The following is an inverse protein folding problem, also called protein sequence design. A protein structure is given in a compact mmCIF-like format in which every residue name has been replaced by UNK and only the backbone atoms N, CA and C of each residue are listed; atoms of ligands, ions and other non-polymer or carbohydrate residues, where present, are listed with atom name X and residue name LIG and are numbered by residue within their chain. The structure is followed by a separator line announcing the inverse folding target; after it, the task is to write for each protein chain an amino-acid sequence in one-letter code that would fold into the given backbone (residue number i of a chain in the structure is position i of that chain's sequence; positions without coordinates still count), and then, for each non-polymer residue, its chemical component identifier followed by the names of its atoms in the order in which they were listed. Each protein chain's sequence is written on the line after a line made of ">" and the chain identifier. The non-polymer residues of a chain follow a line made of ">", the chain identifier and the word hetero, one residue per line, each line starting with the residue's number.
data_IF_395765071527
#
_entry.id   IF_395765071527
#
_cell.length_a   1.000
_cell.length_b   1.000
_cell.length_c   1.000
_cell.angle_alpha   90.00
_cell.angle_beta   90.00
_cell.angle_gamma   90.00
#
_symmetry.space_group_name_H-M   'P 1'
#
loop_
_entity.id
_entity.type
_entity.pdbx_description
1 polymer ?
#
# COMPACT_ATOMS: atom_id res chain seq x y z
N UNK A 1 16.62 -10.52 -31.99
CA UNK A 1 16.66 -9.01 -31.31
C UNK A 1 14.99 -8.98 -30.52
N UNK A 2 15.41 -8.91 -28.98
CA UNK A 2 14.47 -8.68 -27.58
C UNK A 2 13.95 -7.35 -28.17
N UNK A 3 12.65 -6.93 -28.74
CA UNK A 3 12.03 -5.95 -27.68
C UNK A 3 11.89 -5.48 -26.34
N UNK A 4 12.72 -5.38 -25.96
CA UNK A 4 12.66 -4.88 -24.66
C UNK A 4 12.81 -3.54 -24.66
N UNK A 5 11.46 -2.89 -24.65
CA UNK A 5 11.51 -1.62 -24.37
C UNK A 5 12.49 -0.65 -23.37
N UNK A 6 12.93 0.56 -23.66
CA UNK A 6 13.83 1.06 -22.39
C UNK A 6 12.91 0.93 -21.19
N UNK A 7 13.15 0.21 -19.89
CA UNK A 7 12.87 0.41 -18.92
C UNK A 7 13.14 1.95 -18.13
N UNK A 8 11.59 2.82 -18.13
CA UNK A 8 11.70 3.84 -17.76
C UNK A 8 11.26 3.98 -16.01
N UNK A 9 12.15 4.17 -15.18
CA UNK A 9 11.93 4.93 -14.01
C UNK A 9 10.67 5.56 -13.57
N UNK A 10 9.42 5.82 -12.82
CA UNK A 10 9.17 6.23 -12.97
C UNK A 10 8.16 6.16 -11.38
N UNK A 11 7.88 7.28 -10.86
CA UNK A 11 7.29 7.16 -9.27
C UNK A 11 6.18 6.59 -8.89
N UNK A 12 5.78 6.20 -8.13
CA UNK A 12 4.26 6.17 -7.81
C UNK A 12 4.05 6.31 -6.52
N UNK A 13 2.02 6.28 -6.41
CA UNK A 13 1.81 6.38 -4.95
C UNK A 13 1.72 5.08 -3.82
N UNK A 14 1.60 3.87 -4.54
CA UNK A 14 1.85 2.29 -4.06
C UNK A 14 2.37 1.04 -5.11
N UNK A 15 3.40 0.96 -3.85
CA UNK A 15 4.41 0.18 -4.17
C UNK A 15 4.63 -0.68 -5.37
N UNK A 16 3.31 -1.57 -4.85
CA UNK A 16 2.72 -2.62 -6.09
C UNK A 16 2.39 -2.43 -7.15
N UNK A 17 1.22 -1.53 -7.40
CA UNK A 17 0.68 -0.67 -8.64
C UNK A 17 1.73 -0.20 -9.38
N UNK A 18 2.42 0.99 -9.02
CA UNK A 18 3.90 1.38 -9.79
C UNK A 18 4.70 0.39 -10.24
N UNK A 19 4.92 -0.63 -9.52
CA UNK A 19 6.22 -1.51 -10.04
C UNK A 19 5.24 -2.44 -11.18
N UNK A 20 3.75 -2.47 -10.82
CA UNK A 20 3.21 -3.09 -12.19
C UNK A 20 3.02 -2.01 -13.37
N UNK A 21 2.81 -0.91 -13.34
CA UNK A 21 3.18 0.10 -14.26
C UNK A 21 3.94 0.28 -15.51
N UNK A 22 5.33 0.11 -14.74
CA UNK A 22 6.93 0.88 -14.80
C UNK A 22 7.04 -0.79 -15.47
N UNK A 23 6.93 -2.04 -15.05
CA UNK A 23 6.89 -3.17 -16.28
C UNK A 23 6.27 -2.94 -17.10
N UNK A 24 4.51 -3.17 -17.32
CA UNK A 24 3.92 -3.29 -18.27
C UNK A 24 4.23 -1.94 -19.61
N UNK A 25 4.78 -0.70 -18.65
CA UNK A 25 5.07 0.48 -19.56
C UNK A 25 6.06 -0.24 -20.80
N UNK A 26 7.37 -0.11 -19.85
CA UNK A 26 8.66 -1.13 -20.31
C UNK A 26 8.10 -2.17 -21.80
N UNK A 27 7.16 -2.80 -21.47
CA UNK A 27 6.66 -3.84 -22.36
C UNK A 27 5.56 -3.20 -23.77
N UNK A 28 5.79 -1.54 -23.59
CA UNK A 28 4.65 -0.94 -24.74
C UNK A 28 3.28 -0.65 -24.39
N UNK A 29 2.90 -0.98 -22.92
CA UNK A 29 1.94 -1.09 -22.33
C UNK A 29 1.64 0.12 -21.06
N UNK A 30 1.33 1.54 -21.78
CA UNK A 30 1.16 2.27 -20.73
C UNK A 30 -0.13 2.31 -19.86
N UNK A 31 -0.39 2.20 -19.05
CA UNK A 31 -1.58 1.89 -17.95
C UNK A 31 -1.66 3.33 -16.66
N UNK A 32 -2.33 3.86 -16.60
CA UNK A 32 -2.13 4.64 -15.49
C UNK A 32 -2.45 4.26 -13.92
N UNK A 33 -1.29 4.00 -12.98
CA UNK A 33 -1.60 3.76 -11.29
C UNK A 33 -2.47 3.50 -10.74
N UNK A 34 -3.75 4.18 -11.04
CA UNK A 34 -5.02 4.39 -10.25
C UNK A 34 -5.66 2.99 -10.80
N UNK A 35 -5.58 3.39 -12.51
CA UNK A 35 -6.44 2.03 -13.05
C UNK A 35 -5.88 0.60 -12.42
N UNK A 36 -4.42 0.50 -12.76
CA UNK A 36 -4.07 -1.58 -11.62
C UNK A 36 -4.28 -1.04 -10.70
N UNK A 37 -4.00 -0.05 -9.49
CA UNK A 37 -4.76 0.00 -7.92
C UNK A 37 -5.65 -0.28 -8.51
N UNK A 38 -7.11 -0.21 -9.00
CA UNK A 38 -8.05 -0.25 -9.20
C UNK A 38 -8.58 -1.55 -9.39
N UNK A 39 -8.04 -1.77 -10.79
CA UNK A 39 -8.51 -3.35 -11.19
C UNK A 39 -7.75 -4.68 -10.73
N UNK A 40 -7.21 -4.50 -9.40
CA UNK A 40 -6.53 -5.36 -8.33
C UNK A 40 -7.45 -5.13 -7.27
N UNK A 41 -7.98 -4.74 -6.96
CA UNK A 41 -10.14 -4.67 -6.15
C UNK A 41 -9.55 -5.32 -4.85
N UNK A 42 -8.16 -5.40 -4.34
CA UNK A 42 -8.11 -5.63 -2.95
C UNK A 42 -7.69 -4.32 -1.73
N UNK A 43 -8.30 -3.40 -1.91
CA UNK A 43 -8.43 -1.91 -1.24
C UNK A 43 -9.74 -1.80 -0.56
N UNK A 44 -9.28 -0.85 0.72
CA UNK A 44 -10.61 -0.71 1.29
C UNK A 44 -10.35 -0.63 3.08
N UNK A 45 -10.02 -1.31 4.17
CA UNK A 45 -9.70 -0.69 5.33
C UNK A 45 -9.14 -2.13 6.05
N UNK A 46 -8.19 -2.31 6.68
CA UNK A 46 -7.93 -3.28 7.58
C UNK A 46 -7.26 -2.68 9.02
N UNK A 47 -8.00 -3.33 9.71
CA UNK A 47 -7.78 -3.02 11.48
C UNK A 47 -6.95 -4.13 11.98
N UNK A 48 -6.14 -4.21 12.77
CA UNK A 48 -5.47 -4.88 13.57
C UNK A 48 -4.87 -4.64 15.24
N UNK A 49 -5.73 -4.99 16.15
CA UNK A 49 -5.59 -4.38 17.51
C UNK A 49 -4.47 -5.18 18.15
N UNK A 50 -3.75 -4.80 18.83
CA UNK A 50 -2.56 -5.57 19.77
C UNK A 50 -2.42 -4.86 21.08
N UNK A 51 -2.10 -6.21 21.60
CA UNK A 51 -2.06 -6.33 23.34
C UNK A 51 -0.84 -5.34 23.33
N UNK A 52 -1.30 -5.04 25.06
CA UNK A 52 -0.20 -3.94 25.99
C UNK A 52 -0.25 -2.96 24.75
N UNK A 53 1.21 -2.43 25.49
CA UNK A 53 1.75 -1.16 24.49
C UNK A 53 2.38 -1.07 23.08
N UNK A 54 2.12 -2.44 22.42
CA UNK A 54 2.09 -2.45 21.22
C UNK A 54 1.07 -1.43 20.24
N UNK A 55 1.78 -0.33 19.29
CA UNK A 55 1.13 0.28 18.43
C UNK A 55 -0.10 -0.85 17.89
N UNK A 56 -1.54 -0.22 17.46
CA UNK A 56 -2.35 -1.37 16.70
C UNK A 56 -1.95 -1.22 15.21
N UNK A 57 -2.48 -1.87 14.21
CA UNK A 57 -1.85 -1.84 12.87
C UNK A 57 -3.16 -1.42 12.04
N UNK A 58 -3.23 -0.14 11.18
CA UNK A 58 -3.92 0.31 10.31
C UNK A 58 -2.94 -0.28 8.68
N UNK A 59 -3.95 -0.35 7.83
CA UNK A 59 -3.52 -0.62 6.52
C UNK A 59 -4.88 -0.39 5.96
N UNK A 60 -4.94 0.31 4.59
CA UNK A 60 -5.48 0.90 3.66
C UNK A 60 -5.41 -0.79 2.28
N UNK A 61 -4.81 -1.24 2.37
CA UNK A 61 -5.08 -2.60 1.61
C UNK A 61 -4.90 -3.73 1.94
N UNK A 62 -6.32 -4.52 1.64
CA UNK A 62 -6.47 -6.13 2.37
C UNK A 62 -5.58 -7.51 1.82
N UNK A 63 -5.19 -7.15 0.44
CA UNK A 63 -4.36 -8.14 -0.11
C UNK A 63 -3.26 -7.51 -0.67
N UNK A 64 -2.05 -8.25 -0.24
CA UNK A 64 -0.90 -8.17 -1.44
C UNK A 64 -0.99 -9.29 -2.59
N UNK A 65 -0.68 -8.02 -3.82
CA UNK A 65 -0.35 -9.16 -5.25
C UNK A 65 -1.51 -10.03 -5.52
N UNK A 66 -2.95 -9.82 -5.58
CA UNK A 66 -3.81 -10.76 -5.85
C UNK A 66 -4.04 -11.15 -7.07
N UNK A 67 -3.48 -10.27 -8.11
CA UNK A 67 -3.22 -10.59 -9.50
C UNK A 67 -4.16 -10.11 -10.44
N UNK A 68 -5.09 -9.62 -9.74
CA UNK A 68 -6.10 -9.49 -10.47
C UNK A 68 -6.62 -8.21 -11.65
N UNK A 69 -6.05 -7.40 -11.23
CA UNK A 69 -5.43 -6.28 -12.44
C UNK A 69 -4.88 -7.02 -13.59
N UNK A 70 -3.65 -7.88 -13.43
CA UNK A 70 -2.69 -8.40 -14.52
C UNK A 70 -3.76 -9.35 -15.38
N UNK A 71 -4.74 -10.07 -14.30
CA UNK A 71 -5.71 -11.16 -15.12
C UNK A 71 -6.60 -10.54 -16.38
N UNK A 72 -7.17 -9.15 -15.32
CA UNK A 72 -8.16 -8.65 -16.14
C UNK A 72 -7.49 -7.69 -17.04
N UNK A 73 -6.12 -7.30 -17.68
CA UNK A 73 -5.72 -6.50 -18.30
C UNK A 73 -5.50 -7.71 -19.38
N UNK A 74 -5.41 -9.08 -19.23
CA UNK A 74 -5.07 -9.99 -20.19
C UNK A 74 -3.54 -10.22 -20.01
N UNK A 75 -2.59 -10.10 -19.01
CA UNK A 75 -1.59 -10.21 -18.73
C UNK A 75 -1.11 -11.64 -18.01
N UNK A 76 -0.37 -12.19 -18.67
CA UNK A 76 0.20 -13.73 -17.89
C UNK A 76 1.36 -12.98 -16.68
N UNK A 77 1.32 -13.97 -15.92
CA UNK A 77 1.96 -13.13 -14.42
C UNK A 77 3.18 -14.75 -14.26
N UNK A 78 4.49 -15.00 -14.41
CA UNK A 78 5.08 -16.19 -13.62
C UNK A 78 5.15 -15.98 -12.27
N UNK A 79 5.07 -16.36 -11.74
CA UNK A 79 5.53 -16.08 -9.80
C UNK A 79 6.68 -17.07 -9.81
N UNK A 80 7.99 -16.87 -9.06
CA UNK A 80 9.04 -17.40 -9.08
C UNK A 80 9.67 -16.97 -7.75
N UNK A 81 10.57 -17.87 -7.37
CA UNK A 81 11.33 -18.05 -5.95
C UNK A 81 12.94 -17.95 -6.52
N UNK A 82 13.73 -17.58 -7.18
CA UNK A 82 14.70 -17.57 -7.34
C UNK A 82 15.35 -17.28 -6.18
N UNK A 83 16.15 -17.83 -5.78
CA UNK A 83 16.99 -18.34 -4.10
C UNK A 83 18.35 -17.94 -4.17
N UNK A 84 19.03 -17.27 -5.47
CA UNK A 84 20.30 -16.68 -5.66
C UNK A 84 20.28 -15.38 -6.82
N UNK A 85 21.30 -14.34 -6.93
CA UNK A 85 21.78 -13.79 -8.12
C UNK A 85 21.53 -14.11 -9.16
N UNK A 86 22.12 -15.20 -9.48
CA UNK A 86 22.13 -16.21 -10.97
C UNK A 86 20.61 -16.32 -11.56
N UNK A 87 19.86 -16.89 -10.53
CA UNK A 87 18.50 -16.84 -10.71
C UNK A 87 17.75 -15.97 -10.73
N UNK A 88 17.97 -14.84 -10.34
CA UNK A 88 17.31 -13.40 -10.50
C UNK A 88 17.97 -12.87 -12.36
N UNK A 89 18.96 -13.14 -12.65
CA UNK A 89 19.65 -12.54 -13.35
C UNK A 89 18.84 -13.46 -14.83
N UNK A 90 18.47 -14.78 -15.02
CA UNK A 90 18.27 -15.80 -15.62
C UNK A 90 16.87 -15.19 -16.10
N UNK A 91 16.39 -14.52 -15.03
CA UNK A 91 14.36 -14.16 -15.04
C UNK A 91 14.87 -13.10 -15.77
N UNK A 92 15.64 -11.86 -15.57
CA UNK A 92 16.09 -10.58 -16.55
C UNK A 92 16.44 -11.01 -17.90
N UNK A 93 16.93 -11.61 -18.02
CA UNK A 93 17.33 -12.33 -19.78
C UNK A 93 15.96 -12.29 -21.00
N UNK A 94 14.89 -12.53 -20.11
CA UNK A 94 13.80 -12.41 -21.28
C UNK A 94 12.38 -11.52 -20.71
N UNK A 95 12.77 -10.50 -19.57
CA UNK A 95 11.81 -9.55 -18.88
C UNK A 95 12.32 -7.98 -18.97
N UNK A 96 11.73 -7.11 -19.01
CA UNK A 96 12.40 -5.79 -18.96
C UNK A 96 12.53 -5.42 -17.37
N UNK A 97 12.37 -6.31 -16.33
CA UNK A 97 12.33 -6.10 -15.28
C UNK A 97 11.74 -7.27 -14.86
N UNK A 98 12.26 -7.66 -13.00
CA UNK A 98 11.80 -8.53 -12.48
C UNK A 98 11.02 -7.59 -11.04
N UNK A 99 9.45 -7.80 -11.13
CA UNK A 99 9.26 -7.47 -9.91
C UNK A 99 9.43 -8.26 -8.49
N UNK A 100 10.28 -7.71 -7.69
CA UNK A 100 10.62 -8.16 -7.05
C UNK A 100 9.95 -7.94 -5.24
N UNK A 101 9.17 -9.01 -4.49
CA UNK A 101 8.73 -8.66 -2.76
C UNK A 101 10.01 -8.26 -1.54
N UNK A 102 10.03 -7.84 -1.38
CA UNK A 102 11.21 -7.21 -0.61
C UNK A 102 10.69 -6.82 1.10
N UNK A 103 11.22 -6.49 1.85
CA UNK A 103 11.61 -6.16 3.64
C UNK A 103 12.15 -4.89 2.78
N UNK A 104 11.18 -3.59 2.71
CA UNK A 104 11.62 -2.26 3.04
C UNK A 104 12.70 -2.18 3.72
N UNK A 105 12.66 -2.69 5.08
CA UNK A 105 13.51 -2.31 6.18
C UNK A 105 14.95 -2.35 5.94
N UNK A 106 15.40 -3.57 5.40
CA UNK A 106 16.40 -3.93 5.03
C UNK A 106 17.32 -3.32 3.94
N UNK A 107 16.33 -2.74 2.85
CA UNK A 107 16.82 -1.09 1.69
C UNK A 107 17.80 -0.74 2.15
N UNK A 108 19.31 -0.51 1.48
CA UNK A 108 19.88 0.32 2.34
C UNK A 108 19.57 2.06 1.74
N UNK A 109 18.70 2.21 0.89
CA UNK A 109 18.47 3.51 0.50
C UNK A 109 17.41 4.08 1.37
N UNK A 110 16.70 3.24 1.49
CA UNK A 110 15.59 3.64 2.72
C UNK A 110 16.55 4.05 4.50
N UNK A 111 17.70 4.18 4.52
CA UNK A 111 18.00 4.14 6.06
C UNK A 111 17.87 3.53 6.87
N UNK A 112 16.69 2.60 7.21
CA UNK A 112 16.44 1.61 8.45
C UNK A 112 17.17 1.26 9.05
N UNK A 113 18.28 0.34 8.31
CA UNK A 113 19.03 -0.61 8.95
C UNK A 113 18.75 -1.91 9.69
N UNK A 114 17.23 -2.63 9.00
CA UNK A 114 16.63 -3.86 9.59
C UNK A 114 15.66 -3.29 10.86
N UNK A 115 15.51 -2.10 10.94
CA UNK A 115 15.28 -1.87 12.59
C UNK A 115 13.45 -1.62 12.40
N UNK A 116 12.99 -1.38 11.31
CA UNK A 116 11.84 -1.41 11.22
C UNK A 116 11.62 -2.37 9.68
N UNK A 117 10.51 -3.50 10.22
CA UNK A 117 10.76 -4.56 8.67
C UNK A 117 9.01 -4.21 8.38
N UNK A 118 9.00 -4.46 7.04
CA UNK A 118 7.82 -4.48 6.30
C UNK A 118 8.00 -5.32 5.13
N UNK A 119 7.73 -6.63 5.19
CA UNK A 119 8.21 -7.58 4.06
C UNK A 119 7.30 -7.71 3.37
N UNK A 120 5.80 -6.29 3.02
CA UNK A 120 5.21 -6.28 1.97
C UNK A 120 5.20 -5.09 0.70
N UNK A 121 6.70 -5.07 0.98
CA UNK A 121 7.38 -3.99 0.09
C UNK A 121 7.19 -4.48 -1.38
N UNK A 122 7.29 -3.82 -2.23
CA UNK A 122 7.57 -3.89 -3.86
C UNK A 122 8.48 -3.26 -4.80
N UNK A 123 9.41 -3.43 -4.87
CA UNK A 123 10.71 -3.16 -6.09
C UNK A 123 10.40 -3.73 -7.44
N UNK A 124 10.68 -3.17 -8.72
CA UNK A 124 11.47 -3.55 -9.68
C UNK A 124 12.60 -3.66 -9.69
N UNK A 125 13.01 -4.77 -10.15
CA UNK A 125 15.08 -5.09 -10.36
C UNK A 125 15.02 -4.82 -12.07
N UNK A 126 15.56 -3.60 -12.39
CA UNK A 126 16.49 -4.14 -13.79
C UNK A 126 17.21 -4.53 -14.31
N UNK A 127 18.21 -4.33 -13.91
CA UNK A 127 19.47 -4.97 -14.85
C UNK A 127 20.40 -5.28 -13.45
N UNK A 128 21.10 -6.41 -13.58
CA UNK A 128 22.67 -6.55 -12.87
C UNK A 128 23.47 -5.04 -13.11
N UNK A 129 24.22 -4.81 -12.29
CA UNK A 129 25.29 -3.81 -12.32
C UNK A 129 27.01 -4.86 -12.07
N UNK A 130 27.58 -4.92 -12.97
CA UNK A 130 28.97 -5.69 -12.43
C UNK A 130 28.71 -6.78 -12.30
N UNK A 131 27.97 -7.36 -11.31
CA UNK A 131 27.87 -8.88 -11.77
C UNK A 131 27.89 -9.00 -9.80
N UNK A 132 27.89 -8.10 -9.32
CA UNK A 132 27.39 -8.25 -8.15
C UNK A 132 26.29 -7.37 -6.95
N UNK A 133 26.21 -6.45 -8.25
CA UNK A 133 24.88 -5.53 -7.80
C UNK A 133 23.92 -5.45 -8.87
N UNK A 134 22.81 -4.56 -8.31
CA UNK A 134 21.54 -4.79 -9.22
C UNK A 134 20.72 -3.18 -9.09
N UNK A 135 20.39 -2.41 -10.52
CA UNK A 135 19.92 -1.55 -10.86
C UNK A 135 18.22 -1.67 -10.10
N UNK A 136 18.21 -1.17 -9.22
CA UNK A 136 16.45 -1.12 -8.49
C UNK A 136 15.98 -0.15 -8.73
N UNK A 137 14.64 0.04 -9.41
CA UNK A 137 13.74 0.76 -9.46
C UNK A 137 12.43 0.77 -8.19
N UNK A 138 12.51 1.86 -7.55
CA UNK A 138 11.93 1.50 -6.52
C UNK A 138 11.01 2.95 -6.41
N UNK A 139 9.82 2.86 -6.76
CA UNK A 139 8.89 3.76 -7.10
C UNK A 139 8.27 5.02 -5.99
N UNK A 140 9.45 4.68 -4.98
CA UNK A 140 9.28 6.01 -3.85
C UNK A 140 10.51 6.97 -4.58
N UNK A 141 11.06 6.95 -4.88
CA UNK A 141 12.14 7.39 -5.20
C UNK A 141 12.37 7.93 -6.51
N UNK A 142 12.89 9.11 -6.49
CA UNK A 142 13.10 9.76 -8.48
C UNK A 142 13.59 9.46 -9.38
N UNK A 143 14.77 8.34 -8.92
CA UNK A 143 15.59 7.96 -9.54
C UNK A 143 15.79 6.27 -9.34
N UNK A 144 16.29 5.56 -9.99
CA UNK A 144 16.48 3.76 -9.62
C UNK A 144 18.16 4.26 -9.02
N UNK A 145 17.75 3.16 -7.98
CA UNK A 145 19.44 3.21 -7.17
C UNK A 145 19.99 2.05 -7.05
N UNK A 146 21.21 1.74 -7.01
CA UNK A 146 22.44 0.63 -7.30
C UNK A 146 22.03 -0.32 -5.63
N UNK A 147 21.93 -1.40 -5.49
CA UNK A 147 21.64 -2.46 -4.43
C UNK A 147 22.73 -3.28 -4.34
N UNK A 148 23.72 -3.98 -3.84
CA UNK A 148 24.23 -5.01 -4.16
C UNK A 148 23.75 -6.24 -4.07
N UNK A 149 24.27 -7.30 -4.30
CA UNK A 149 23.12 -8.47 -4.54
C UNK A 149 22.90 -9.13 -2.79
N UNK A 150 24.17 -9.42 -2.05
CA UNK A 150 23.66 -9.34 -1.15
C UNK A 150 22.50 -8.34 -0.24
N UNK A 151 22.42 -7.56 -0.02
CA UNK A 151 21.59 -6.25 0.25
C UNK A 151 20.29 -7.01 0.07
N UNK A 152 20.30 -6.93 -1.37
CA UNK A 152 18.54 -7.61 -2.47
C UNK A 152 18.77 -8.99 -1.90
N UNK A 153 19.28 -9.77 -1.29
CA UNK A 153 18.50 -11.08 -1.24
C UNK A 153 18.43 -11.33 0.19
N UNK A 154 19.35 -10.56 1.21
CA UNK A 154 18.88 -10.45 3.04
C UNK A 154 17.12 -9.59 2.80
N UNK A 155 16.79 -8.35 1.87
CA UNK A 155 15.67 -7.65 1.79
C UNK A 155 14.63 -8.73 1.33
N UNK A 156 15.18 -9.71 0.09
CA UNK A 156 13.72 -11.05 -0.17
C UNK A 156 13.83 -11.94 0.80
N UNK A 157 14.78 -12.41 1.56
CA UNK A 157 15.17 -13.66 2.47
C UNK A 157 14.50 -13.59 3.65
N UNK A 158 14.16 -11.66 3.88
CA UNK A 158 13.53 -11.64 5.58
C UNK A 158 12.50 -12.49 5.82
N UNK A 159 12.62 -12.59 7.06
CA UNK A 159 11.96 -13.13 8.22
C UNK A 159 11.14 -12.86 9.25
N UNK A 160 11.90 -11.62 9.14
CA UNK A 160 11.45 -10.58 10.24
C UNK A 160 10.09 -9.70 9.75
N UNK A 161 9.24 -9.63 9.46
CA UNK A 161 7.68 -9.37 8.76
C UNK A 161 6.54 -10.55 9.11
N UNK A 162 6.64 -11.23 10.11
CA UNK A 162 5.41 -12.23 9.64
C UNK A 162 3.84 -11.33 9.71
N UNK A 163 2.69 -12.04 9.36
CA UNK A 163 2.75 -13.05 8.24
C UNK A 163 3.35 -12.75 6.96
N UNK A 164 3.62 -11.64 6.34
CA UNK A 164 3.97 -10.71 5.54
C UNK A 164 5.42 -10.36 4.83
N UNK A 165 6.40 -11.75 4.98
CA UNK A 165 7.23 -12.15 4.65
C UNK A 165 7.51 -12.05 3.65
N UNK A 166 8.76 -11.92 2.36
CA UNK A 166 8.94 -11.73 1.13
C UNK A 166 9.16 -13.06 0.39
N UNK A 167 9.85 -14.10 1.77
CA UNK A 167 9.76 -15.34 0.64
C UNK A 167 9.99 -15.81 -0.25
N UNK A 168 11.36 -14.90 -0.75
CA UNK A 168 12.03 -14.55 -2.13
C UNK A 168 10.91 -14.59 -3.47
N UNK A 169 10.28 -14.13 -3.22
CA UNK A 169 9.13 -14.03 -4.09
C UNK A 169 9.28 -12.94 -5.06
N UNK A 170 9.26 -13.46 -6.24
CA UNK A 170 9.50 -12.79 -7.66
C UNK A 170 7.98 -12.67 -8.66
N UNK A 171 7.80 -11.73 -9.64
CA UNK A 171 7.02 -11.96 -10.42
C UNK A 171 7.83 -11.35 -12.04
N UNK A 172 7.43 -11.91 -12.84
CA UNK A 172 7.73 -11.88 -14.43
C UNK A 172 5.82 -11.79 -15.16
N UNK A 173 6.07 -10.34 -15.71
CA UNK A 173 4.94 -10.22 -16.78
C UNK A 173 5.32 -10.68 -18.21
N UNK A 174 4.39 -11.53 -18.59
CA UNK A 174 4.79 -11.86 -19.85
C UNK A 174 3.94 -10.51 -21.02
N UNK A 175 4.02 -10.99 -22.04
CA UNK A 175 3.00 -9.86 -23.09
C UNK A 175 1.96 -9.59 -22.88
N UNK A 176 1.23 -8.50 -23.21
CA UNK A 176 -0.53 -7.87 -22.86
C UNK A 176 -0.62 -8.75 -24.35
N UNK A 177 -1.98 -9.48 -23.74
CA UNK A 177 -2.61 -9.84 -25.02
C UNK A 177 -3.43 -9.22 -25.71
N UNK A 178 -4.36 -8.08 -24.94
CA UNK A 178 -4.91 -6.66 -25.29
C UNK A 178 -5.21 -5.69 -24.62
N UNK A 179 -5.38 -4.47 -24.12
CA UNK A 179 -5.56 -3.31 -23.29
C UNK A 179 -6.42 -3.32 -22.59
N UNK A 180 -6.47 -3.44 -21.16
CA UNK A 180 -8.02 -3.61 -20.02
C UNK A 180 -8.89 -2.54 -20.88
N UNK A 181 -10.22 -3.46 -20.96
CA UNK A 181 -11.37 -2.64 -21.40
C UNK A 181 -12.09 -1.93 -20.30
N UNK A 182 -11.72 -0.99 -19.88
CA UNK A 182 -11.78 -0.17 -18.42
C UNK A 182 -13.99 0.19 -18.73
N UNK A 183 -14.03 0.37 -19.60
CA UNK A 183 -15.75 -0.13 -19.59
C UNK A 183 -16.53 -1.09 -19.13
N UNK A 184 -15.63 -2.39 -19.65
CA UNK A 184 -16.19 -3.48 -19.26
C UNK A 184 -15.36 -3.99 -17.64
N UNK A 185 -14.28 -3.88 -17.56
CA UNK A 185 -14.14 -4.46 -16.70
C UNK A 185 -13.29 -3.28 -15.18
N UNK A 186 -14.12 -2.25 -15.34
CA UNK A 186 -14.30 -1.53 -14.01
C UNK A 186 -15.76 -1.46 -13.46
N UNK A 187 -16.66 -1.84 -13.91
CA UNK A 187 -17.72 -2.22 -13.33
C UNK A 187 -17.46 -3.65 -12.13
N UNK A 188 -16.58 -4.61 -12.90
CA UNK A 188 -16.23 -5.67 -12.03
C UNK A 188 -15.68 -5.41 -10.78
N UNK A 189 -14.51 -4.43 -11.08
CA UNK A 189 -13.81 -4.39 -9.58
C UNK A 189 -14.51 -3.13 -8.79
N UNK A 190 -15.10 -2.60 -9.37
CA UNK A 190 -15.85 -1.46 -8.58
C UNK A 190 -17.39 -2.52 -7.64
N UNK A 191 -17.60 -3.01 -7.97
CA UNK A 191 -18.87 -4.15 -7.54
C UNK A 191 -17.82 -5.06 -6.76
N UNK A 192 -16.64 -5.53 -6.58
CA UNK A 192 -16.11 -6.19 -5.63
C UNK A 192 -15.10 -5.12 -4.16
N UNK A 193 -15.19 -4.14 -5.08
CA UNK A 193 -14.66 -2.59 -4.01
C UNK A 193 -15.94 -2.98 -2.81
N UNK A 194 -17.35 -2.65 -3.46
CA UNK A 194 -18.68 -2.80 -2.82
C UNK A 194 -18.42 -3.72 -1.78
N UNK A 195 -18.43 -4.91 -1.96
CA UNK A 195 -18.50 -6.04 -1.41
C UNK A 195 -17.48 -6.55 -0.27
N UNK A 196 -16.42 -6.00 -0.43
CA UNK A 196 -14.90 -5.85 0.06
C UNK A 196 -14.95 -5.05 1.20
N UNK A 197 -15.59 -3.94 0.89
CA UNK A 197 -15.41 -2.47 2.07
C UNK A 197 -16.99 -2.87 2.66
N UNK A 198 -17.94 -2.94 2.13
CA UNK A 198 -19.64 -3.14 3.01
C UNK A 198 -19.62 -3.99 3.72
N UNK A 199 -19.26 -5.26 3.26
CA UNK A 199 -19.74 -6.52 3.70
C UNK A 199 -18.79 -7.60 3.95
N UNK A 200 -17.49 -7.25 4.39
CA UNK A 200 -16.14 -8.35 4.22
C UNK A 200 -16.29 -9.35 4.78
N UNK A 201 -15.99 -10.63 5.07
CA UNK A 201 -15.80 -11.71 5.68
C UNK A 201 -15.11 -11.70 7.26
N UNK A 202 -14.88 -10.47 7.76
CA UNK A 202 -13.98 -10.53 9.07
C UNK A 202 -14.12 -9.07 9.46
N UNK A 203 -14.65 -8.48 10.86
CA UNK A 203 -15.00 -7.40 11.65
C UNK A 203 -13.61 -6.54 11.42
N UNK A 204 -12.73 -6.59 11.24
CA UNK A 204 -11.85 -6.31 11.07
C UNK A 204 -11.16 -5.09 9.78
N UNK A 205 -11.71 -6.07 8.65
CA UNK A 205 -11.90 -5.07 7.42
C UNK A 205 -13.41 -4.11 7.21
N UNK A 206 -12.60 -3.38 5.52
CA UNK A 206 -13.79 -2.24 5.33
C UNK A 206 -14.24 -1.28 6.34
N UNK A 207 -15.73 -1.00 6.04
CA UNK A 207 -16.51 -0.13 7.27
C UNK A 207 -16.61 -1.02 8.59
N UNK A 208 -16.94 -1.93 8.76
CA UNK A 208 -16.49 -3.05 9.76
C UNK A 208 -15.29 -2.38 10.94
N UNK A 209 -14.17 -2.73 10.26
CA UNK A 209 -12.90 -2.73 10.83
C UNK A 209 -12.98 -0.67 11.09
N UNK A 210 -13.23 0.05 10.50
CA UNK A 210 -13.58 1.37 10.58
C UNK A 210 -14.39 1.44 11.26
N UNK A 211 -14.99 0.80 11.74
CA UNK A 211 -16.24 0.94 13.37
C UNK A 211 -15.28 0.71 14.55
N UNK A 212 -14.54 -0.40 14.37
CA UNK A 212 -13.64 -1.39 15.51
C UNK A 212 -12.54 -0.33 15.48
N UNK A 213 -12.11 0.11 14.76
CA UNK A 213 -10.97 1.77 14.82
C UNK A 213 -10.98 2.45 15.93
N UNK A 214 -12.70 2.65 15.49
CA UNK A 214 -13.12 4.18 16.41
C UNK A 214 -13.41 3.95 17.65
N UNK A 215 -14.06 2.37 17.69
CA UNK A 215 -14.26 2.35 19.16
C UNK A 215 -12.54 1.62 20.18
N UNK A 216 -11.89 1.31 19.64
CA UNK A 216 -10.45 0.74 19.93
C UNK A 216 -10.01 2.25 20.63
N UNK A 217 -9.89 3.16 19.72
CA UNK A 217 -9.28 4.83 20.05
C UNK A 217 -10.01 5.45 21.20
N UNK A 218 -11.37 5.23 21.35
CA UNK A 218 -11.79 5.38 22.71
C UNK A 218 -11.25 4.82 23.92
N UNK A 219 -10.96 3.97 24.08
CA UNK A 219 -10.13 2.86 24.92
C UNK A 219 -8.68 3.00 24.84
N UNK A 220 -8.07 3.37 23.94
CA UNK A 220 -6.59 3.92 24.01
C UNK A 220 -6.16 4.70 25.02
N UNK A 221 -6.62 5.50 25.87
CA UNK A 221 -5.96 6.04 27.02
C UNK A 221 -5.94 5.22 28.22
N UNK A 222 -7.08 4.07 28.84
CA UNK A 222 -6.76 3.51 29.77
C UNK A 222 -5.68 2.12 29.30
N UNK A 223 -5.81 1.71 27.76
CA UNK A 223 -5.27 0.43 27.29
C UNK A 223 -4.02 0.54 27.09
N UNK A 224 -3.32 1.83 26.59
CA UNK A 224 -1.98 2.33 26.49
C UNK A 224 -1.51 3.03 27.12
N UNK A 225 -0.59 2.17 27.77
CA UNK A 225 0.21 3.13 29.52
C UNK A 225 1.53 2.33 29.25
N UNK A 226 2.30 3.26 30.37
CA UNK A 226 3.65 2.65 30.51
C UNK A 226 4.74 3.33 29.54
N UNK A 227 5.82 3.26 29.67
CA UNK A 227 7.21 3.49 28.65
C UNK A 227 7.39 2.36 27.90
N UNK A 228 7.19 2.52 26.37
CA UNK A 228 7.76 1.53 25.07
C UNK A 228 8.88 1.94 24.35
N UNK A 229 9.20 1.06 24.18
CA UNK A 229 10.29 1.62 22.65
C UNK A 229 9.81 2.03 21.55
N UNK A 230 10.10 2.89 20.95
CA UNK A 230 9.72 3.57 19.75
C UNK A 230 11.15 3.87 18.62
N UNK A 231 11.27 4.02 17.65
CA UNK A 231 11.83 5.03 16.33
C UNK A 231 11.47 6.31 15.94
N UNK A 232 12.46 6.98 16.69
CA UNK A 232 11.73 8.40 16.00
C UNK A 232 12.04 8.51 13.93
N UNK A 233 11.85 9.91 13.40
CA UNK A 233 12.19 9.93 12.31
C UNK A 233 13.08 9.75 11.43
N UNK A 234 14.68 9.65 12.11
CA UNK A 234 15.99 9.49 12.30
C UNK A 234 16.50 8.39 12.06
N UNK A 235 15.56 7.21 12.57
CA UNK A 235 15.65 6.08 12.75
C UNK A 235 16.21 5.67 14.19
N UNK A 236 16.25 6.25 15.42
CA UNK A 236 16.63 6.36 16.42
C UNK A 236 15.75 5.55 17.57
N UNK A 237 16.48 4.87 18.30
CA UNK A 237 15.77 4.51 19.60
C UNK A 237 15.16 5.54 20.27
N UNK A 238 14.23 5.41 20.89
CA UNK A 238 13.58 6.62 21.85
C UNK A 238 12.70 5.84 22.63
N UNK A 239 12.56 6.42 23.50
CA UNK A 239 11.56 5.48 24.97
C UNK A 239 10.37 6.92 24.59
N UNK A 240 9.34 6.18 25.05
CA UNK A 240 7.91 7.25 24.96
C UNK A 240 6.54 6.49 25.68
N UNK A 241 5.87 7.21 26.18
CA UNK A 241 4.34 7.02 26.28
C UNK A 241 3.50 5.93 25.49
N UNK A 242 3.42 4.95 25.51
CA UNK A 242 2.41 4.06 24.61
C UNK A 242 1.50 4.47 23.83
N UNK A 243 0.57 5.33 24.35
CA UNK A 243 -0.26 6.45 23.94
C UNK A 243 0.12 7.53 22.97
N UNK A 244 1.62 7.96 23.19
CA UNK A 244 1.88 8.75 22.13
C UNK A 244 2.87 8.01 21.39
N UNK A 245 3.24 6.79 21.49
CA UNK A 245 3.70 5.71 20.62
C UNK A 245 2.13 5.52 19.46
N UNK A 246 1.27 5.20 20.15
CA UNK A 246 0.20 4.85 19.28
C UNK A 246 -0.52 5.75 18.33
N UNK A 247 -0.26 7.06 18.98
CA UNK A 247 -1.08 8.24 17.95
C UNK A 247 0.43 8.34 16.71
N UNK A 248 1.09 8.63 17.09
CA UNK A 248 2.58 8.71 15.83
C UNK A 248 2.58 7.24 14.85
N UNK A 249 2.16 6.10 15.40
CA UNK A 249 2.07 5.04 14.60
C UNK A 249 0.84 4.99 13.65
N UNK A 250 0.20 5.79 14.18
CA UNK A 250 -1.38 5.79 13.50
C UNK A 250 -1.30 6.88 12.40
N UNK A 251 -0.37 8.05 12.72
CA UNK A 251 -0.26 8.93 11.41
C UNK A 251 0.81 8.40 10.56
N UNK A 252 1.43 7.89 11.53
CA UNK A 252 2.63 7.10 9.88
C UNK A 252 1.82 6.55 8.92
N UNK A 253 1.21 5.65 9.68
CA UNK A 253 0.32 4.63 9.07
C UNK A 253 -0.42 4.91 7.79
N UNK A 254 -0.81 6.48 8.31
CA UNK A 254 -1.96 7.15 7.30
C UNK A 254 -1.14 7.80 6.48
N UNK A 255 -0.02 8.54 6.40
CA UNK A 255 0.83 9.13 5.82
C UNK A 255 1.49 8.45 5.04
N UNK A 256 2.41 7.97 5.66
CA UNK A 256 3.96 7.18 5.06
C UNK A 256 4.21 5.98 4.80
N UNK A 257 4.03 5.02 5.05
CA UNK A 257 3.94 3.68 4.76
C UNK A 257 3.09 2.92 4.06
N UNK A 258 3.40 4.06 2.52
CA UNK A 258 2.94 3.70 1.40
C UNK A 258 1.97 3.65 0.58
N UNK A 259 0.98 4.67 1.93
CA UNK A 259 -0.12 4.49 1.72
C UNK A 259 -0.78 5.63 0.66
N UNK A 260 -0.04 6.41 -0.30
CA UNK A 260 -0.08 7.33 -0.61
C UNK A 260 -0.38 8.83 -0.15
N UNK A 261 -0.79 8.72 1.18
CA UNK A 261 -2.25 9.78 2.11
C UNK A 261 -2.83 9.39 1.86
N UNK A 262 -3.81 9.29 3.37
CA UNK A 262 -5.29 9.27 3.05
C UNK A 262 -5.49 7.55 3.08
N UNK A 263 -4.78 6.46 3.29
CA UNK A 263 -4.94 5.43 3.09
C UNK A 263 -5.87 5.25 1.80
N UNK A 264 -5.22 5.10 0.47
CA UNK A 264 -5.29 5.18 -0.69
C UNK A 264 -7.19 5.47 -1.05
N UNK A 265 -7.26 6.56 -0.52
CA UNK A 265 -8.80 6.98 -0.87
C UNK A 265 -8.71 7.68 -1.78
N UNK A 266 -7.54 8.84 -2.42
CA UNK A 266 -7.81 10.05 -3.11
C UNK A 266 -7.30 8.34 -4.93
N UNK A 267 -6.64 7.66 -4.28
CA UNK A 267 -6.14 6.97 -5.54
C UNK A 267 -7.65 5.75 -6.13
N UNK A 268 -8.35 5.61 -4.98
CA UNK A 268 -9.85 4.92 -5.01
C UNK A 268 -10.30 5.54 -6.06
N UNK A 269 -11.28 7.21 -5.58
CA UNK A 269 -11.51 8.35 -6.49
C UNK A 269 -10.83 8.63 -7.44
N UNK A 270 -9.73 8.49 -7.73
CA UNK A 270 -9.54 8.32 -9.30
C UNK A 270 -9.48 7.81 -10.48
N UNK A 271 -9.64 5.94 -9.46
CA UNK A 271 -10.48 4.98 -10.11
C UNK A 271 -11.40 5.21 -10.24
N UNK A 272 -12.37 5.26 -9.73
CA UNK A 272 -13.71 5.95 -9.79
C UNK A 272 -14.27 6.88 -11.07
N UNK A 273 -13.40 7.86 -10.63
CA UNK A 273 -13.64 8.97 -11.95
C UNK A 273 -13.12 8.31 -13.52
N UNK A 274 -12.39 7.49 -13.74
CA UNK A 274 -11.68 6.98 -14.42
C UNK A 274 -12.65 5.82 -15.14
N UNK A 275 -13.26 5.27 -14.45
CA UNK A 275 -14.56 4.40 -14.75
C UNK A 275 -15.67 4.91 -14.88
N UNK A 276 -16.20 6.11 -14.50
CA UNK A 276 -17.03 7.03 -14.86
C UNK A 276 -16.92 7.03 -16.37
N UNK A 277 -15.94 8.02 -16.52
CA UNK A 277 -15.49 8.50 -18.18
C UNK A 277 -15.42 7.55 -19.01
N UNK A 278 -14.66 6.19 -19.26
CA UNK A 278 -15.10 5.62 -19.48
C UNK A 278 -16.13 4.43 -19.87
N UNK A 279 -16.93 4.10 -18.95
CA UNK A 279 -18.13 3.79 -18.83
C UNK A 279 -19.16 4.46 -19.42
N UNK A 280 -19.12 5.86 -19.72
CA UNK A 280 -20.13 7.15 -19.86
C UNK A 280 -21.21 6.85 -18.46
N UNK A 281 -20.70 6.88 -17.84
CA UNK A 281 -21.84 6.51 -16.46
C UNK A 281 -21.49 7.36 -15.27
N UNK A 282 -22.44 9.20 -15.17
CA UNK A 282 -22.12 9.51 -14.40
C UNK A 282 -22.22 9.22 -13.01
N UNK A 283 -23.18 8.16 -12.55
CA UNK A 283 -23.24 7.31 -11.24
C UNK A 283 -22.33 7.37 -10.39
N UNK A 284 -20.95 6.88 -11.33
CA UNK A 284 -19.83 6.91 -11.01
C UNK A 284 -18.93 7.97 -10.43
N UNK A 285 -19.38 9.47 -10.47
CA UNK A 285 -19.02 10.57 -10.50
C UNK A 285 -19.26 10.98 -8.44
N UNK A 286 -20.09 11.01 -8.44
CA UNK A 286 -20.69 11.05 -6.59
C UNK A 286 -19.75 10.21 -6.13
N UNK A 287 -20.09 9.03 -6.01
CA UNK A 287 -18.92 8.26 -5.39
C UNK A 287 -17.28 8.69 -5.26
N UNK A 288 -16.97 8.92 -6.28
CA UNK A 288 -15.04 9.45 -6.66
C UNK A 288 -15.48 10.50 -5.57
N UNK A 289 -16.05 11.67 -5.58
CA UNK A 289 -16.20 12.95 -4.88
C UNK A 289 -16.22 12.32 -3.60
N UNK A 290 -17.24 11.48 -2.82
CA UNK A 290 -16.61 11.22 -1.53
C UNK A 290 -15.76 10.46 -1.06
N UNK A 291 -14.97 9.80 -2.41
CA UNK A 291 -13.96 8.71 -1.71
C UNK A 291 -12.60 10.18 -1.43
N UNK A 292 -12.02 11.36 -2.19
CA UNK A 292 -11.97 12.42 -2.10
C UNK A 292 -11.52 12.88 -0.81
N UNK A 293 -13.40 13.34 -0.75
CA UNK A 293 -13.14 13.65 1.22
C UNK A 293 -13.01 12.67 1.82
N UNK A 294 -13.40 11.18 1.85
CA UNK A 294 -12.98 10.51 2.79
C UNK A 294 -11.02 10.43 3.24
N UNK A 295 -10.49 10.89 2.08
CA UNK A 295 -9.14 10.65 1.51
C UNK A 295 -8.59 12.28 2.95
N UNK A 296 -9.33 13.82 2.59
CA UNK A 296 -9.03 14.60 2.86
C UNK A 296 -9.11 14.39 4.44
N UNK A 297 -10.10 13.45 4.82
CA UNK A 297 -9.91 13.65 6.61
C UNK A 297 -9.47 13.05 7.08
N UNK A 298 -8.67 11.63 6.31
CA UNK A 298 -7.70 10.77 7.00
C UNK A 298 -5.99 11.42 6.66
N UNK A 299 -6.19 12.04 5.62
CA UNK A 299 -5.21 13.17 5.70
C UNK A 299 -4.72 14.29 6.89
N UNK A 300 -5.80 14.80 6.93
CA UNK A 300 -6.02 15.93 8.08
C UNK A 300 -5.79 14.71 9.67
N UNK A 301 -6.48 14.18 9.59
CA UNK A 301 -6.02 12.91 10.67
C UNK A 301 -4.62 12.84 11.07
N UNK A 302 -4.35 12.25 10.13
CA UNK A 302 -2.80 11.30 9.56
C UNK A 302 -1.77 13.27 10.13
N UNK A 303 -1.55 14.12 9.66
CA UNK A 303 -1.21 15.24 9.92
C UNK A 303 -0.99 15.61 11.35
N UNK A 304 -2.44 15.61 11.64
CA UNK A 304 -2.74 16.38 13.48
C UNK A 304 -2.16 14.96 14.21
N UNK A 305 -1.80 14.08 13.79
CA UNK A 305 -1.42 12.45 15.23
C UNK A 305 0.14 12.52 14.74
N UNK A 306 0.36 13.16 13.85
CA UNK A 306 2.29 13.02 13.88
C UNK A 306 2.64 14.57 14.30
N UNK A 307 1.52 15.68 14.51
CA UNK A 307 2.05 16.78 15.14
C UNK A 307 1.99 17.23 16.41
N UNK A 308 1.13 16.48 16.84
CA UNK A 308 0.24 16.57 18.37
C UNK A 308 0.51 15.22 18.74
N UNK A 309 0.96 13.77 18.30
CA UNK A 309 1.13 12.62 18.83
C UNK A 309 2.09 12.53 19.92
N UNK A 310 3.46 13.69 19.75
CA UNK A 310 4.68 13.38 20.79
C UNK A 310 4.38 14.90 21.84
N UNK A 311 2.95 14.88 22.10
CA UNK A 311 2.84 16.05 23.54
C UNK A 311 2.92 14.73 24.62
N UNK A 312 3.47 16.07 25.50
CA UNK A 312 4.09 15.03 26.86
C UNK A 312 2.91 15.03 27.40
N UNK A 313 1.62 15.52 27.37
CA UNK A 313 0.19 15.91 28.27
C UNK A 313 -0.78 14.47 27.41
N UNK A 314 -0.88 13.74 28.52
CA UNK A 314 -1.61 12.54 28.28
C UNK A 314 -2.95 13.04 27.94
N UNK A 315 -3.53 13.91 28.82
CA UNK A 315 -5.04 14.68 28.31
C UNK A 315 -5.29 15.45 26.83
N UNK A 316 -3.99 16.03 26.53
CA UNK A 316 -4.15 16.11 25.11
C UNK A 316 -4.16 15.17 24.02
N UNK A 317 -3.37 13.90 24.57
CA UNK A 317 -3.39 12.53 23.80
C UNK A 317 -5.12 12.10 23.88
N UNK A 318 -5.84 11.85 25.13
CA UNK A 318 -6.84 11.43 24.97
C UNK A 318 -7.96 12.55 24.07
N UNK A 319 -7.51 13.89 24.28
CA UNK A 319 -8.91 14.80 23.28
C UNK A 319 -7.99 13.71 21.91
N UNK A 320 -6.73 13.80 21.19
CA UNK A 320 -6.36 13.82 20.14
C UNK A 320 -7.59 11.78 19.94
N UNK A 321 -7.20 10.54 21.04
CA UNK A 321 -8.03 10.05 20.86
C UNK A 321 -9.72 9.72 20.39
N UNK A 322 -10.09 10.90 20.76
CA UNK A 322 -11.12 11.05 20.38
C UNK A 322 -11.66 11.76 19.32
N UNK A 323 -10.41 12.74 18.63
CA UNK A 323 -10.58 13.65 17.41
C UNK A 323 -10.31 12.22 16.06
N UNK A 324 -9.32 10.91 16.31
CA UNK A 324 -9.13 9.86 15.97
C UNK A 324 -10.68 8.97 15.57
N UNK A 325 -11.61 8.88 16.35
CA UNK A 325 -12.69 8.29 16.79
C UNK A 325 -13.61 8.71 15.99
N UNK A 326 -13.77 10.02 15.94
CA UNK A 326 -14.66 11.01 15.66
C UNK A 326 -14.05 11.19 13.75
N UNK A 327 -13.10 10.98 13.54
CA UNK A 327 -12.73 11.58 12.07
C UNK A 327 -12.71 9.59 11.36
N UNK A 328 -12.46 9.01 12.03
CA UNK A 328 -12.66 7.60 11.66
C UNK A 328 -14.26 7.69 11.44
N UNK A 329 -14.88 7.84 11.83
CA UNK A 329 -16.80 7.49 11.67
C UNK A 329 -16.86 8.53 10.58
N UNK A 330 -16.95 9.48 11.14
CA UNK A 330 -17.21 10.42 9.30
C UNK A 330 -16.66 9.94 8.22
N UNK A 331 -15.40 9.67 7.70
CA UNK A 331 -14.53 8.78 6.57
C UNK A 331 -15.33 7.46 6.64
N UNK A 332 -15.60 6.38 7.91
CA UNK A 332 -16.59 5.06 7.42
C UNK A 332 -17.75 5.75 6.49
N UNK A 333 -18.71 6.62 7.21
CA UNK A 333 -20.13 6.98 6.66
C UNK A 333 -20.37 7.39 5.31
N UNK A 334 -18.93 8.32 4.68
CA UNK A 334 -18.94 9.25 3.61
C UNK A 334 -18.39 7.64 3.10
N UNK A 335 -17.62 6.68 3.26
CA UNK A 335 -17.34 5.16 2.13
C UNK A 335 -18.74 5.01 1.93
N UNK A 336 -19.58 4.56 3.14
CA UNK A 336 -20.48 3.50 2.94
C UNK A 336 -21.83 3.89 1.87
N UNK A 337 -21.93 5.52 2.17
CA UNK A 337 -22.47 6.44 1.06
C UNK A 337 -22.02 6.54 -0.38
N UNK A 338 -20.76 6.60 -0.19
CA UNK A 338 -20.55 6.68 -1.98
C UNK A 338 -20.70 4.84 -1.99
N UNK A 339 -20.41 3.64 -1.65
CA UNK A 339 -20.39 2.23 -2.40
C UNK A 339 -21.43 1.99 -2.13
N UNK A 340 -22.66 1.91 -1.07
CA UNK A 340 -23.97 1.95 -1.54
C UNK A 340 -24.69 1.97 -2.18
N UNK A 341 -24.38 3.73 -3.12
CA UNK A 341 -25.06 4.11 -3.93
C UNK A 341 -24.23 3.22 -5.28
N UNK A 342 -23.14 3.02 -5.09
CA UNK A 342 -22.20 1.86 -6.20
C UNK A 342 -23.19 0.38 -6.47
N UNK A 343 -23.79 -0.18 -5.60
CA UNK A 343 -24.06 -1.24 -5.24
C UNK A 343 -25.32 -1.26 -5.86
N UNK A 344 -26.45 -0.49 -6.01
CA UNK A 344 -27.26 -0.42 -7.20
C UNK A 344 -27.51 0.30 -8.18
N UNK A 345 -26.06 -0.18 -9.26
CA UNK A 345 -25.83 -0.04 -10.33
C UNK A 345 -25.61 -1.45 -10.97
#
# INVERSE_FOLDING_TARGET
>A
MSPAGDYLHRRGIHCESACQCNILAAGGHEVDEDVVFGLDGGFGFSFYPSSGGAPDIVVGKQAIMPLRAVRLMGVEVGAHTPRSDKGLMKLLESAPAVMARVDLGLLPHWGMAGRTSFGGYFVNVVRAVDGDAFEVSDPAFDAPVVVSADALDAARSSRASPPLNPDWRVYVFGPQRSAPRLDRVGPVAVRNLCREVLKPGSRNLGVPGMRTLASAAMSWPESKHGEVEDVDLAGNVVVRDALSRQMLHLGRQIESFGTGGGLFRPIIGRFLTKVSEAAGDPRYAEPAQLFFESGRIWQTLGAALLERGAADSRGELTSLAQEVADAVRSAAELEKRALSALVTL
#
